data_IF_139331899022
#
_entry.id   IF_139331899022
#
_cell.length_a   1.000
_cell.length_b   1.000
_cell.length_c   1.000
_cell.angle_alpha   90.00
_cell.angle_beta   90.00
_cell.angle_gamma   90.00
#
_symmetry.space_group_name_H-M   'P 1'
#
loop_
_entity.id
_entity.type
_entity.pdbx_description
1 polymer ?
#
# COMPACT_ATOMS: atom_id res chain seq x y z
N UNK A 1 -6.91 -11.77 -20.32
CA UNK A 1 -6.92 -13.10 -20.37
C UNK A 1 -5.85 -13.01 -19.46
N UNK A 2 -5.89 -14.46 -18.77
CA UNK A 2 -4.67 -14.34 -18.00
C UNK A 2 -3.51 -15.17 -18.42
N UNK A 3 -2.19 -14.93 -17.53
CA UNK A 3 -0.77 -14.75 -18.32
C UNK A 3 -0.24 -16.50 -17.91
N UNK A 4 0.55 -17.22 -18.53
CA UNK A 4 0.74 -18.63 -18.27
C UNK A 4 1.07 -18.70 -17.56
N UNK A 5 1.78 -17.66 -16.19
CA UNK A 5 2.57 -17.97 -14.84
C UNK A 5 1.33 -17.73 -13.81
N UNK A 6 0.03 -17.27 -14.50
CA UNK A 6 -0.70 -16.95 -13.29
C UNK A 6 -2.26 -17.89 -13.34
N UNK A 7 -1.81 -19.43 -13.65
CA UNK A 7 -2.92 -20.58 -14.04
C UNK A 7 -4.05 -20.82 -13.30
N UNK A 8 -5.29 -21.48 -13.38
CA UNK A 8 -6.01 -21.83 -12.49
C UNK A 8 -5.71 -22.81 -11.55
N UNK A 9 -6.26 -22.80 -10.71
CA UNK A 9 -6.90 -22.41 -9.38
C UNK A 9 -6.49 -21.22 -8.93
N UNK A 10 -4.98 -20.48 -9.03
CA UNK A 10 -4.75 -19.71 -8.71
C UNK A 10 -5.67 -18.01 -8.90
N UNK A 11 -5.95 -17.21 -7.97
CA UNK A 11 -7.03 -15.82 -8.13
C UNK A 11 -5.89 -15.03 -9.49
N UNK A 12 -6.89 -14.69 -10.62
CA UNK A 12 -6.63 -14.13 -11.79
C UNK A 12 -5.87 -12.92 -11.38
N UNK A 13 -4.86 -12.52 -11.88
CA UNK A 13 -4.00 -10.86 -11.95
C UNK A 13 -4.66 -10.70 -13.34
N UNK A 14 -5.78 -10.14 -13.45
CA UNK A 14 -5.79 -9.34 -15.45
C UNK A 14 -6.92 -8.05 -14.35
N UNK A 15 -6.44 -7.43 -15.66
CA UNK A 15 -6.94 -6.36 -15.61
C UNK A 15 -8.44 -6.26 -15.28
N UNK A 16 -9.10 -5.39 -14.29
CA UNK A 16 -10.27 -5.58 -14.25
C UNK A 16 -11.19 -4.59 -14.22
N UNK A 17 -12.37 -3.87 -14.88
CA UNK A 17 -13.30 -3.33 -14.62
C UNK A 17 -13.80 -3.32 -13.90
N UNK A 18 -14.73 -3.13 -12.97
CA UNK A 18 -15.96 -3.19 -12.35
C UNK A 18 -16.75 -2.15 -11.77
N UNK A 19 -18.04 -2.80 -11.70
CA UNK A 19 -19.15 -1.48 -11.83
C UNK A 19 -19.02 0.24 -11.48
N UNK A 20 -18.12 0.42 -10.31
CA UNK A 20 -18.34 1.30 -9.76
C UNK A 20 -17.07 2.57 -11.21
N UNK A 21 -16.14 1.84 -11.32
CA UNK A 21 -15.12 2.75 -12.31
C UNK A 21 -15.90 2.61 -13.74
N UNK A 22 -16.62 2.32 -13.86
CA UNK A 22 -18.20 2.22 -15.07
C UNK A 22 -18.94 3.67 -14.90
N UNK A 23 -19.59 3.58 -13.45
CA UNK A 23 -19.79 4.38 -13.43
C UNK A 23 -19.47 5.95 -13.40
N UNK A 24 -18.28 5.77 -13.05
CA UNK A 24 -17.01 6.93 -12.39
C UNK A 24 -16.97 7.56 -14.33
N UNK A 25 -16.57 6.73 -15.07
CA UNK A 25 -16.61 6.70 -16.12
C UNK A 25 -17.68 7.79 -17.25
N UNK A 26 -18.58 7.11 -16.71
CA UNK A 26 -19.86 7.32 -17.31
C UNK A 26 -20.48 9.18 -16.82
N UNK A 27 -20.02 9.40 -15.84
CA UNK A 27 -20.36 10.72 -15.02
C UNK A 27 -19.17 11.12 -15.10
N UNK A 28 -18.25 11.07 -15.33
CA UNK A 28 -16.55 12.03 -15.47
C UNK A 28 -16.25 11.96 -16.94
N UNK A 29 -16.28 10.96 -17.38
CA UNK A 29 -16.01 10.95 -18.94
C UNK A 29 -14.29 10.06 -19.09
N UNK A 30 -14.19 9.62 -18.30
CA UNK A 30 -13.03 9.07 -18.07
C UNK A 30 -12.60 7.81 -16.98
N UNK A 31 -11.78 6.46 -17.09
CA UNK A 31 -11.46 6.12 -15.64
C UNK A 31 -11.01 6.99 -14.67
N UNK A 32 -11.28 6.82 -13.19
CA UNK A 32 -10.98 7.86 -12.26
C UNK A 32 -9.94 7.19 -12.06
N UNK A 33 -8.78 5.74 -12.25
CA UNK A 33 -7.86 5.35 -11.98
C UNK A 33 -6.59 5.77 -12.85
N UNK A 34 -5.45 6.06 -11.35
CA UNK A 34 -4.25 6.68 -12.15
C UNK A 34 -3.19 5.89 -11.69
N UNK A 35 -2.33 5.20 -13.06
CA UNK A 35 -1.48 3.69 -12.41
C UNK A 35 -0.11 4.70 -12.72
N UNK A 36 0.92 4.01 -12.20
CA UNK A 36 2.31 4.75 -12.16
C UNK A 36 2.14 5.79 -12.02
N UNK A 37 1.65 6.11 -10.30
CA UNK A 37 2.25 7.58 -10.08
C UNK A 37 2.48 7.37 -8.51
N UNK A 38 3.23 8.29 -8.06
CA UNK A 38 3.52 8.56 -6.79
C UNK A 38 3.06 10.09 -6.47
N UNK A 39 2.59 9.76 -5.22
CA UNK A 39 2.21 11.18 -4.31
C UNK A 39 3.58 12.08 -3.52
N UNK A 40 3.61 13.10 -3.89
CA UNK A 40 5.48 13.63 -3.52
C UNK A 40 5.07 14.51 -2.49
N UNK A 41 3.59 15.70 -2.35
CA UNK A 41 2.65 16.93 -1.57
C UNK A 41 1.86 16.63 -1.65
N UNK A 42 1.60 17.55 -0.38
CA UNK A 42 -0.03 18.08 0.23
C UNK A 42 0.14 19.54 -0.11
N UNK A 43 -0.99 20.10 -1.15
CA UNK A 43 -0.40 21.42 -1.31
C UNK A 43 -1.90 21.95 -0.27
N UNK A 44 -1.65 22.72 0.89
CA UNK A 44 -2.45 23.58 1.31
C UNK A 44 -2.62 25.08 1.01
N UNK A 45 -3.87 25.31 1.25
CA UNK A 45 -4.49 26.74 1.13
C UNK A 45 -3.75 27.89 2.29
N UNK A 46 -3.91 29.24 2.41
CA UNK A 46 -3.41 30.05 3.67
C UNK A 46 -4.58 30.08 4.65
N UNK A 47 -5.52 29.45 5.09
CA UNK A 47 -6.23 28.44 6.25
C UNK A 47 -5.45 27.53 6.43
N UNK A 48 -4.88 26.70 6.31
CA UNK A 48 -4.32 25.02 6.58
C UNK A 48 -5.97 24.46 6.29
N UNK A 49 -6.22 24.09 5.00
CA UNK A 49 -6.80 23.31 4.30
C UNK A 49 -6.08 22.67 3.17
N UNK A 50 -6.70 21.60 3.10
CA UNK A 50 -5.86 20.97 1.80
C UNK A 50 -6.86 21.51 0.61
N UNK A 51 -5.96 21.95 -0.49
CA UNK A 51 -6.33 22.23 -1.72
C UNK A 51 -5.99 21.35 -3.02
N UNK A 52 -4.72 20.77 -2.67
CA UNK A 52 -4.55 19.57 -3.66
C UNK A 52 -3.56 18.83 -3.30
N UNK A 53 -2.98 17.99 -3.84
CA UNK A 53 -2.04 17.10 -4.08
C UNK A 53 -0.69 16.84 -5.12
N UNK A 54 0.09 17.23 -4.92
CA UNK A 54 1.53 17.00 -5.77
C UNK A 54 1.64 15.46 -6.53
N UNK A 55 1.56 15.28 -7.92
CA UNK A 55 1.68 13.72 -8.36
C UNK A 55 2.86 13.71 -9.47
N UNK A 56 3.88 12.14 -9.20
CA UNK A 56 4.81 12.61 -9.87
C UNK A 56 4.51 10.51 -10.88
N UNK A 57 4.69 10.56 -11.93
CA UNK A 57 5.20 9.21 -12.02
C UNK A 57 6.18 8.52 -11.95
N UNK A 58 6.12 7.04 -11.95
CA UNK A 58 7.18 6.32 -11.52
C UNK A 58 7.52 5.12 -12.36
N UNK A 59 8.88 5.40 -12.42
CA UNK A 59 9.59 4.12 -13.67
C UNK A 59 10.05 2.85 -12.95
N UNK A 60 9.35 1.36 -13.04
CA UNK A 60 9.75 0.56 -12.45
C UNK A 60 10.78 0.01 -13.29
N UNK A 61 11.33 0.25 -14.17
CA UNK A 61 12.07 -0.48 -15.12
C UNK A 61 13.59 -0.16 -14.05
N UNK A 62 13.87 0.88 -13.66
CA UNK A 62 14.74 1.43 -12.74
C UNK A 62 14.36 1.36 -10.94
N UNK A 63 14.70 0.41 -10.45
CA UNK A 63 14.70 0.53 -9.07
C UNK A 63 15.64 1.40 -8.42
N UNK A 64 15.96 1.77 -7.32
CA UNK A 64 16.28 2.29 -6.26
C UNK A 64 17.22 1.46 -5.18
N UNK A 65 18.51 0.98 -5.54
CA UNK A 65 19.22 0.17 -5.28
C UNK A 65 18.49 0.15 -3.37
N UNK A 66 18.63 1.16 -2.64
CA UNK A 66 18.57 1.31 -1.65
C UNK A 66 16.91 1.42 -0.98
N UNK A 67 16.01 2.25 -1.92
CA UNK A 67 15.19 2.58 -1.55
C UNK A 67 13.67 1.95 -2.44
N UNK A 68 12.69 2.80 -3.24
CA UNK A 68 11.03 2.05 -3.61
C UNK A 68 11.45 1.08 -4.72
N UNK A 69 11.12 0.27 -5.05
CA UNK A 69 11.32 -0.58 -6.62
C UNK A 69 11.18 0.05 -7.45
N UNK A 70 10.86 1.54 -7.51
CA UNK A 70 11.15 2.36 -8.80
C UNK A 70 11.73 3.67 -8.45
N UNK A 71 11.92 4.52 -9.72
CA UNK A 71 12.14 6.06 -9.43
C UNK A 71 11.52 6.70 -10.26
N UNK A 72 11.21 7.86 -9.63
CA UNK A 72 10.41 9.21 -10.04
C UNK A 72 10.94 9.93 -11.57
N UNK A 73 9.73 9.77 -12.35
CA UNK A 73 10.60 10.58 -13.98
C UNK A 73 10.56 12.07 -13.47
N UNK A 74 11.61 12.75 -13.27
CA UNK A 74 11.77 13.99 -13.55
C UNK A 74 10.92 14.87 -14.66
N UNK A 75 10.24 15.91 -14.18
CA UNK A 75 9.18 16.87 -14.98
C UNK A 75 8.18 16.28 -15.68
N UNK A 76 7.68 14.98 -14.68
CA UNK A 76 6.38 14.44 -14.82
C UNK A 76 5.56 14.94 -13.79
N UNK A 77 6.12 15.97 -13.36
CA UNK A 77 5.08 16.39 -11.96
C UNK A 77 3.89 17.41 -12.49
N UNK A 78 2.71 17.07 -11.45
CA UNK A 78 1.67 17.54 -11.69
C UNK A 78 0.73 17.64 -10.47
N UNK A 79 -0.03 18.84 -10.31
CA UNK A 79 -1.06 18.88 -9.07
C UNK A 79 -2.69 18.44 -9.48
N UNK A 80 -3.06 17.51 -8.65
CA UNK A 80 -4.13 17.56 -8.77
C UNK A 80 -4.94 18.45 -7.68
N UNK A 81 -6.42 19.41 -8.53
CA UNK A 81 -7.35 19.70 -7.06
C UNK A 81 -7.95 18.81 -6.12
N UNK A 82 -7.68 18.73 -5.00
CA UNK A 82 -8.69 17.64 -4.38
C UNK A 82 -8.57 18.39 -2.78
N UNK A 83 -9.84 18.16 -2.43
CA UNK A 83 -10.33 18.88 -0.48
C UNK A 83 -10.49 17.80 0.03
N UNK A 84 -10.09 16.61 -0.47
CA UNK A 84 -10.20 15.44 0.95
C UNK A 84 -9.31 13.83 0.39
N UNK A 85 -8.17 13.70 1.40
CA UNK A 85 -7.28 12.39 1.16
C UNK A 85 -7.38 11.57 1.84
N UNK A 86 -8.06 10.42 1.47
CA UNK A 86 -7.84 9.13 2.10
C UNK A 86 -6.82 8.19 2.34
N UNK A 87 -6.05 8.01 2.89
CA UNK A 87 -4.65 7.29 3.31
C UNK A 87 -4.79 5.98 3.23
N UNK A 88 -4.73 5.13 2.54
CA UNK A 88 -4.59 3.26 2.49
C UNK A 88 -3.59 2.85 2.14
N UNK A 89 -2.80 2.97 2.57
CA UNK A 89 -1.41 3.06 2.35
C UNK A 89 -1.01 1.76 3.21
N UNK A 90 -2.20 0.86 4.23
CA UNK A 90 -1.77 -0.10 5.15
C UNK A 90 -1.14 -0.28 6.53
N UNK A 91 -0.72 -1.09 6.86
CA UNK A 91 -0.21 -1.19 8.36
C UNK A 91 1.16 -1.95 8.06
N UNK A 92 1.85 -1.33 9.05
CA UNK A 92 3.36 -1.96 9.39
C UNK A 92 3.68 -2.94 10.06
N UNK A 93 2.79 -2.86 11.24
CA UNK A 93 2.97 -4.29 12.16
C UNK A 93 1.37 -3.97 13.28
N UNK A 94 1.40 -5.23 13.91
CA UNK A 94 0.37 -4.99 15.21
C UNK A 94 0.39 -3.77 16.28
N UNK A 95 -0.53 -3.21 16.99
CA UNK A 95 -0.32 -2.64 18.69
C UNK A 95 0.74 -3.71 19.19
N UNK A 96 1.35 -2.80 20.18
CA UNK A 96 1.90 -3.04 20.94
C UNK A 96 1.69 -3.79 22.38
N UNK A 97 0.50 -3.12 22.78
CA UNK A 97 0.15 -3.41 23.73
C UNK A 97 0.10 -4.75 24.52
N UNK A 98 0.08 -5.75 23.64
CA UNK A 98 -0.18 -7.01 23.99
C UNK A 98 1.35 -7.83 24.10
N UNK A 99 2.15 -7.29 23.06
CA UNK A 99 3.52 -7.78 23.44
C UNK A 99 4.48 -6.91 24.65
N UNK A 100 4.18 -6.00 24.58
CA UNK A 100 4.63 -5.14 25.75
C UNK A 100 4.10 -5.50 27.27
N UNK A 101 3.40 -6.40 27.74
CA UNK A 101 2.27 -6.65 28.44
C UNK A 101 2.63 -8.25 28.63
N UNK A 102 3.01 -8.92 27.51
CA UNK A 102 3.73 -10.33 28.10
C UNK A 102 5.23 -10.38 27.61
N UNK A 103 5.86 -9.19 27.42
CA UNK A 103 6.96 -9.51 27.09
C UNK A 103 7.61 -10.15 25.57
N UNK A 104 6.79 -9.87 24.53
CA UNK A 104 7.06 -10.29 23.77
C UNK A 104 8.03 -10.15 22.57
N UNK A 105 9.18 -11.45 22.40
CA UNK A 105 9.85 -10.78 21.05
C UNK A 105 9.48 -10.25 19.66
N UNK A 106 9.64 -9.17 19.44
CA UNK A 106 9.44 -8.42 18.10
C UNK A 106 10.33 -9.07 16.99
N UNK A 107 9.91 -8.82 15.68
CA UNK A 107 10.72 -9.13 14.30
C UNK A 107 11.26 -7.82 14.07
N UNK A 108 12.36 -7.35 13.23
CA UNK A 108 12.76 -6.70 12.61
C UNK A 108 11.67 -5.75 11.95
N UNK A 109 10.57 -5.88 11.76
CA UNK A 109 9.26 -5.49 11.29
C UNK A 109 8.81 -4.74 12.15
N UNK A 110 8.15 -5.29 13.44
CA UNK A 110 7.72 -5.36 14.43
C UNK A 110 6.30 -5.93 15.18
N UNK A 111 6.80 -6.77 14.25
CA UNK A 111 5.51 -7.80 14.39
C UNK A 111 6.01 -9.35 15.29
N UNK A 112 4.87 -9.28 16.20
CA UNK A 112 4.84 -10.56 17.14
C UNK A 112 6.16 -11.87 16.37
N UNK A 113 7.53 -12.07 16.63
CA UNK A 113 8.11 -12.85 16.40
C UNK A 113 7.70 -14.22 16.71
N UNK A 114 7.68 -14.86 15.96
CA UNK A 114 6.85 -16.49 15.12
C UNK A 114 7.38 -17.04 14.29
N UNK A 115 7.65 -17.94 14.39
CA UNK A 115 8.63 -18.84 12.93
C UNK A 115 7.47 -19.41 12.17
N UNK A 116 7.55 -19.30 11.00
CA UNK A 116 6.58 -19.87 9.63
C UNK A 116 6.25 -21.31 9.93
N UNK A 117 4.98 -21.83 9.84
CA UNK A 117 4.55 -23.34 10.25
C UNK A 117 4.20 -23.58 11.91
N UNK A 118 5.43 -22.81 12.52
CA UNK A 118 5.48 -23.12 14.12
C UNK A 118 4.23 -22.84 14.97
N UNK A 119 4.34 -21.34 14.91
CA UNK A 119 3.45 -20.24 15.19
C UNK A 119 3.90 -19.84 16.76
N UNK A 120 4.68 -20.48 17.36
CA UNK A 120 5.12 -19.96 18.68
C UNK A 120 6.18 -19.07 18.57
N UNK A 121 5.70 -18.23 19.64
CA UNK A 121 6.47 -16.69 20.09
C UNK A 121 7.63 -17.87 21.18
N UNK A 122 8.33 -16.44 22.00
CA UNK A 122 9.58 -16.41 22.48
C UNK A 122 9.02 -17.02 24.49
N UNK A 123 6.88 -16.86 24.34
CA UNK A 123 6.53 -17.48 25.63
C UNK A 123 6.02 -19.20 25.22
N UNK A 124 6.29 -19.57 26.13
CA UNK A 124 6.11 -21.07 25.68
C UNK A 124 4.21 -20.91 26.45
N UNK A 125 3.84 -21.66 25.50
CA UNK A 125 2.11 -21.98 24.43
C UNK A 125 1.48 -20.41 24.90
N UNK A 126 2.15 -19.46 24.38
CA UNK A 126 2.05 -18.37 23.36
C UNK A 126 2.09 -18.66 21.94
N UNK A 127 0.94 -18.39 21.13
CA UNK A 127 1.21 -18.75 19.61
C UNK A 127 0.88 -17.16 18.86
N UNK A 128 1.24 -17.29 17.61
CA UNK A 128 1.26 -15.37 16.81
C UNK A 128 0.91 -16.28 15.08
N UNK A 129 -0.35 -15.69 15.08
CA UNK A 129 -1.06 -15.94 13.30
C UNK A 129 -1.77 -14.72 13.34
N UNK A 130 -1.38 -14.77 11.38
CA UNK A 130 -2.04 -13.82 10.80
C UNK A 130 -1.27 -12.45 10.29
N UNK A 131 -1.59 -11.45 10.15
CA UNK A 131 -0.95 -10.42 9.76
C UNK A 131 -0.05 -9.55 11.04
N UNK A 132 -0.30 -10.16 12.24
CA UNK A 132 0.51 -10.04 13.38
C UNK A 132 1.71 -10.56 13.66
N UNK A 133 1.88 -11.21 12.36
CA UNK A 133 3.16 -12.33 12.74
C UNK A 133 3.87 -12.13 11.27
N UNK A 134 3.61 -11.24 10.81
CA UNK A 134 3.78 -11.34 9.08
C UNK A 134 4.22 -9.82 8.65
#
# INVERSE_FOLDING_TARGET
ERAASNPWPQWPKIFRVDYGHEEAAAAFGKDPRMFQMSTVEFVGDENGNLKGIKICEVDWSKPDDNGAPFTLVEGSEQELECDLVFLALGFLGPEHIISEQLDLELDGRTNFKAEHEQYTTSLEAVFAAGDCRR
#
